data_IF_350375729604
#
_entry.id   IF_350375729604
#
_cell.length_a   1.000
_cell.length_b   1.000
_cell.length_c   1.000
_cell.angle_alpha   90.00
_cell.angle_beta   90.00
_cell.angle_gamma   90.00
#
_symmetry.space_group_name_H-M   'P 1'
#
loop_
_entity.id
_entity.type
_entity.pdbx_description
1 polymer ?
#
# COMPACT_ATOMS: atom_id res chain seq x y z
N UNK A 1 -19.93 11.99 -16.52
CA UNK A 1 -20.11 12.96 -14.89
C UNK A 1 -19.03 13.98 -15.41
N UNK A 2 -19.12 15.06 -14.90
CA UNK A 2 -17.70 15.86 -14.63
C UNK A 2 -16.66 15.18 -13.93
N UNK A 3 -15.21 15.44 -13.86
CA UNK A 3 -14.00 14.95 -13.22
C UNK A 3 -13.83 15.48 -11.63
N UNK A 4 -15.05 16.91 -11.70
CA UNK A 4 -15.05 17.35 -10.05
C UNK A 4 -15.73 16.55 -9.33
N UNK A 5 -17.13 15.64 -9.58
CA UNK A 5 -17.83 15.12 -9.25
C UNK A 5 -16.82 13.72 -8.39
N UNK A 6 -16.40 13.09 -8.94
CA UNK A 6 -15.79 11.96 -8.14
C UNK A 6 -14.53 12.63 -7.56
N UNK A 7 -13.87 13.77 -7.52
CA UNK A 7 -13.21 14.40 -6.38
C UNK A 7 -14.13 14.65 -5.06
N UNK A 8 -15.15 15.33 -5.17
CA UNK A 8 -16.36 15.46 -4.55
C UNK A 8 -16.64 14.29 -3.92
N UNK A 9 -17.03 13.29 -4.36
CA UNK A 9 -17.54 11.96 -4.09
C UNK A 9 -16.29 11.34 -2.78
N UNK A 10 -15.23 11.57 -3.67
CA UNK A 10 -14.24 11.28 -2.56
C UNK A 10 -13.98 11.72 -1.51
N UNK A 11 -13.75 13.11 -1.33
CA UNK A 11 -13.44 13.98 -0.62
C UNK A 11 -14.53 14.07 0.66
N UNK A 12 -15.95 13.82 0.53
CA UNK A 12 -16.93 13.40 1.16
C UNK A 12 -16.82 11.73 1.82
N UNK A 13 -16.73 10.97 0.80
CA UNK A 13 -16.87 9.70 1.56
C UNK A 13 -15.41 9.31 2.72
N UNK A 14 -14.08 9.97 2.49
CA UNK A 14 -13.11 10.49 3.04
C UNK A 14 -13.60 10.62 4.28
N UNK A 15 -14.24 11.72 4.68
CA UNK A 15 -14.97 13.06 5.64
C UNK A 15 -15.34 12.39 6.22
N UNK A 16 -16.37 11.76 5.75
CA UNK A 16 -17.52 10.75 6.91
C UNK A 16 -17.28 9.58 7.29
N UNK A 17 -16.12 9.21 6.54
CA UNK A 17 -15.46 7.97 7.36
C UNK A 17 -14.60 8.51 8.41
N UNK A 18 -13.19 9.63 8.35
CA UNK A 18 -12.93 10.18 8.99
C UNK A 18 -13.69 10.35 10.21
N UNK A 19 -15.14 11.49 10.36
CA UNK A 19 -15.72 11.99 11.47
C UNK A 19 -16.03 10.28 12.44
N UNK A 20 -16.51 9.01 11.58
CA UNK A 20 -16.89 7.99 12.32
C UNK A 20 -16.62 7.41 13.04
N UNK A 21 -15.48 7.24 12.57
CA UNK A 21 -13.61 6.17 12.91
C UNK A 21 -13.12 7.47 14.41
N UNK A 22 -13.21 8.69 13.91
CA UNK A 22 -12.18 9.52 14.49
C UNK A 22 -11.55 9.10 15.63
N UNK A 23 -12.29 8.95 17.08
CA UNK A 23 -12.38 8.56 17.80
C UNK A 23 -11.22 7.13 18.23
N UNK A 24 -11.84 6.05 17.18
CA UNK A 24 -10.78 4.77 16.93
C UNK A 24 -9.45 5.40 16.34
N UNK A 25 -9.81 6.31 15.38
CA UNK A 25 -8.43 6.67 14.54
C UNK A 25 -7.30 7.47 15.18
N UNK A 26 -7.90 8.38 16.03
CA UNK A 26 -6.92 8.82 17.21
C UNK A 26 -6.42 8.06 18.22
N UNK A 27 -6.79 7.08 18.94
CA UNK A 27 -6.11 5.76 19.49
C UNK A 27 -5.59 5.17 18.71
N UNK A 28 -5.74 4.72 17.63
CA UNK A 28 -4.67 3.90 17.16
C UNK A 28 -3.27 5.13 16.31
N UNK A 29 -3.86 6.26 15.73
CA UNK A 29 -2.53 6.90 15.90
C UNK A 29 -1.75 7.15 17.04
N UNK A 30 -2.18 7.23 18.17
CA UNK A 30 -1.68 7.65 19.41
C UNK A 30 -0.56 6.34 19.44
N UNK A 31 -1.12 5.46 19.69
CA UNK A 31 -0.53 3.88 19.86
C UNK A 31 0.63 3.87 18.94
N UNK A 32 0.32 4.11 17.58
CA UNK A 32 1.53 3.73 16.25
C UNK A 32 2.32 4.68 16.09
N UNK A 33 2.12 6.14 17.24
CA UNK A 33 3.08 6.98 17.79
C UNK A 33 4.08 6.90 18.20
N UNK A 34 3.42 6.60 19.83
CA UNK A 34 4.20 5.82 20.34
C UNK A 34 4.88 4.83 20.25
N UNK A 35 4.47 3.69 19.74
CA UNK A 35 5.51 2.56 19.08
C UNK A 35 6.46 3.00 18.05
N UNK A 36 6.59 4.17 17.26
CA UNK A 36 7.22 4.70 15.99
C UNK A 36 8.10 5.39 17.25
N UNK A 37 7.88 6.42 18.09
CA UNK A 37 8.88 7.04 19.21
C UNK A 37 10.23 5.73 20.10
N UNK A 38 9.66 4.76 20.03
CA UNK A 38 10.18 3.60 21.08
C UNK A 38 10.56 3.25 20.48
N UNK A 39 10.71 3.04 18.81
CA UNK A 39 11.16 2.05 18.34
C UNK A 39 13.25 2.35 17.79
N UNK A 40 14.02 1.42 17.85
CA UNK A 40 14.93 1.78 17.85
C UNK A 40 15.36 2.34 16.43
N UNK A 41 16.41 3.40 16.36
CA UNK A 41 16.60 4.75 15.36
C UNK A 41 17.14 3.70 14.19
N UNK A 42 16.75 3.22 12.60
CA UNK A 42 17.06 2.30 11.92
C UNK A 42 18.02 3.10 11.36
N UNK A 43 19.58 2.58 11.11
CA UNK A 43 20.66 3.11 10.50
C UNK A 43 20.75 4.05 9.01
N UNK A 44 21.16 4.76 8.78
CA UNK A 44 21.15 5.49 7.60
C UNK A 44 20.70 5.20 6.52
N UNK A 45 21.57 3.72 6.12
CA UNK A 45 21.21 3.20 5.00
C UNK A 45 19.97 1.82 4.92
N UNK A 46 19.71 1.98 5.97
CA UNK A 46 17.77 1.23 6.37
C UNK A 46 16.72 1.82 5.73
N UNK A 47 17.20 2.97 6.52
CA UNK A 47 16.06 4.42 6.10
C UNK A 47 16.28 4.62 4.50
N UNK A 48 17.61 5.09 3.99
CA UNK A 48 17.78 5.10 2.36
C UNK A 48 17.06 4.03 1.99
N UNK A 49 17.50 2.99 2.08
CA UNK A 49 16.68 1.50 1.22
C UNK A 49 15.47 1.57 1.11
N UNK A 50 14.56 1.57 2.33
CA UNK A 50 13.38 1.70 2.46
C UNK A 50 12.88 3.09 1.89
N UNK A 51 12.93 4.03 2.05
CA UNK A 51 12.50 4.93 1.67
C UNK A 51 13.04 4.33 0.01
N UNK A 52 13.77 4.51 -0.78
CA UNK A 52 14.20 4.07 -2.22
C UNK A 52 12.92 2.81 -2.69
N UNK A 53 12.55 1.73 -1.90
CA UNK A 53 11.69 0.59 -2.22
C UNK A 53 10.29 1.58 -1.93
N UNK A 54 10.08 2.43 -1.49
CA UNK A 54 8.46 3.39 -1.45
C UNK A 54 8.39 4.19 -2.64
N UNK A 55 9.48 5.12 -2.26
CA UNK A 55 9.33 6.11 -3.52
C UNK A 55 10.07 6.09 -4.62
N UNK A 56 10.91 5.17 -5.11
CA UNK A 56 11.46 4.89 -6.26
C UNK A 56 10.32 4.64 -7.22
N UNK A 57 9.50 3.13 -7.42
CA UNK A 57 8.46 3.44 -8.56
C UNK A 57 7.65 3.97 -8.80
N UNK A 58 7.31 5.00 -7.68
CA UNK A 58 6.25 6.30 -7.87
C UNK A 58 7.01 7.57 -8.78
N UNK A 59 8.19 7.57 -8.39
CA UNK A 59 9.33 8.92 -9.19
C UNK A 59 9.31 8.13 -10.33
N UNK A 60 9.19 7.13 -10.77
CA UNK A 60 9.42 6.52 -12.04
C UNK A 60 8.32 6.48 -12.61
N UNK A 61 7.07 6.87 -12.35
CA UNK A 61 5.61 6.87 -13.19
C UNK A 61 5.64 7.94 -14.16
N UNK A 62 6.00 9.50 -13.84
CA UNK A 62 6.28 10.69 -15.32
C UNK A 62 6.77 9.83 -16.25
N UNK A 63 8.36 8.68 -15.76
CA UNK A 63 9.06 8.59 -17.31
C UNK A 63 8.32 7.48 -18.12
N UNK A 64 7.74 6.50 -17.18
CA UNK A 64 6.73 5.28 -17.47
C UNK A 64 5.47 5.27 -17.42
N UNK A 65 4.58 6.00 -17.48
CA UNK A 65 3.39 6.66 -17.50
C UNK A 65 2.37 5.56 -18.30
N UNK A 66 2.27 4.97 -19.04
CA UNK A 66 2.10 3.51 -19.28
C UNK A 66 2.02 1.99 -18.43
N UNK A 67 3.08 2.37 -17.58
CA UNK A 67 3.33 1.27 -16.52
C UNK A 67 2.81 1.47 -15.43
N UNK A 68 2.06 2.86 -14.91
CA UNK A 68 1.83 3.35 -13.61
C UNK A 68 1.18 2.61 -13.09
N UNK A 69 0.19 1.51 -13.15
CA UNK A 69 -0.41 0.49 -12.11
C UNK A 69 0.45 -0.61 -11.60
N UNK A 70 1.21 -0.77 -12.32
CA UNK A 70 2.62 -2.07 -11.90
C UNK A 70 3.52 -1.11 -10.97
N UNK A 71 3.43 -0.49 -11.88
CA UNK A 71 4.25 0.72 -10.52
C UNK A 71 3.98 1.18 -8.93
N UNK A 72 2.79 1.16 -8.95
CA UNK A 72 2.09 1.88 -8.06
C UNK A 72 1.84 0.02 -7.15
N UNK A 73 1.63 -1.06 -7.59
CA UNK A 73 1.54 -2.31 -7.41
C UNK A 73 3.35 -2.48 -6.61
N UNK A 74 4.18 -2.35 -7.97
CA UNK A 74 5.85 -2.56 -7.33
C UNK A 74 6.07 -1.54 -5.97
N UNK A 75 5.26 -0.30 -6.10
CA UNK A 75 5.99 0.38 -4.79
C UNK A 75 5.37 -0.15 -3.82
N UNK A 76 3.94 -0.25 -3.70
CA UNK A 76 2.97 -0.99 -2.40
C UNK A 76 4.03 -2.26 -1.68
N UNK A 77 4.12 -3.19 -2.90
CA UNK A 77 4.97 -4.36 -2.82
C UNK A 77 6.27 -4.17 -2.16
N UNK A 78 7.19 -3.60 -2.73
CA UNK A 78 8.81 -3.30 -2.21
C UNK A 78 9.02 -2.80 -0.93
N UNK A 79 7.75 -1.42 -0.57
CA UNK A 79 7.74 -0.39 0.42
C UNK A 79 7.42 -1.44 1.59
N UNK A 80 6.22 -1.89 1.62
CA UNK A 80 5.99 -2.92 2.75
C UNK A 80 6.74 -4.24 2.84
N UNK A 81 7.62 -5.02 1.62
CA UNK A 81 8.08 -6.14 2.23
C UNK A 81 9.59 -4.80 2.93
N UNK A 82 10.36 -4.10 2.61
CA UNK A 82 11.33 -3.41 3.23
C UNK A 82 11.15 -3.21 4.66
N UNK A 83 10.04 -2.04 4.49
CA UNK A 83 9.41 -1.77 5.93
C UNK A 83 9.21 -2.96 6.90
N UNK A 84 8.78 -4.20 6.67
CA UNK A 84 8.88 -5.34 7.53
C UNK A 84 10.15 -5.73 7.72
N UNK A 85 11.25 -5.68 6.87
CA UNK A 85 12.22 -6.69 7.01
C UNK A 85 13.25 -5.44 7.92
N UNK A 86 13.39 -3.96 7.50
CA UNK A 86 13.42 -3.39 8.46
C UNK A 86 13.09 -2.96 10.01
N UNK A 87 12.10 -3.25 10.17
CA UNK A 87 11.23 -3.42 11.43
C UNK A 87 11.64 -4.75 12.45
N UNK A 88 11.70 -6.12 11.78
CA UNK A 88 12.24 -7.22 12.41
C UNK A 88 13.27 -7.07 12.62
N UNK A 89 14.73 -6.66 11.49
CA UNK A 89 15.95 -6.64 11.98
C UNK A 89 16.39 -5.49 12.85
N UNK A 90 15.67 -4.29 13.03
CA UNK A 90 16.07 -2.87 13.48
C UNK A 90 15.66 -2.61 15.06
N UNK A 91 14.24 -3.16 14.70
CA UNK A 91 13.38 -2.70 16.13
C UNK A 91 12.62 -3.82 16.78
N UNK A 92 12.91 -5.38 16.95
CA UNK A 92 12.60 -6.59 17.36
C UNK A 92 10.90 -6.65 16.88
N UNK A 93 10.47 -5.66 15.78
CA UNK A 93 9.19 -5.73 15.70
C UNK A 93 8.45 -6.94 14.68
N UNK A 94 7.69 -7.70 14.72
CA UNK A 94 7.10 -8.58 13.68
C UNK A 94 5.79 -8.49 13.45
N UNK A 95 6.02 -7.33 12.00
CA UNK A 95 4.63 -6.91 11.97
C UNK A 95 4.39 -7.16 10.44
N UNK A 96 4.01 -8.64 10.23
CA UNK A 96 3.75 -9.98 9.29
C UNK A 96 2.76 -9.30 8.75
N UNK A 97 1.73 -8.12 9.14
CA UNK A 97 0.53 -7.75 8.30
C UNK A 97 1.05 -7.16 6.76
N UNK A 98 2.36 -6.29 7.56
CA UNK A 98 3.09 -5.36 6.05
C UNK A 98 3.90 -6.78 5.00
N UNK A 99 4.22 -8.08 5.62
CA UNK A 99 5.00 -8.81 4.88
C UNK A 99 3.67 -9.38 4.05
N UNK A 100 2.76 -9.24 4.56
CA UNK A 100 1.60 -10.32 3.62
C UNK A 100 0.68 -9.44 2.63
N UNK A 101 0.73 -7.85 2.81
CA UNK A 101 0.44 -6.80 1.48
C UNK A 101 1.56 -6.86 1.09
N UNK A 102 2.95 -6.57 1.59
CA UNK A 102 3.87 -6.54 -0.02
C UNK A 102 3.95 -7.71 -0.57
N UNK A 103 3.71 -9.22 0.03
CA UNK A 103 3.75 -10.57 -0.86
C UNK A 103 2.39 -10.45 -1.88
N UNK A 104 1.58 -10.38 -1.34
CA UNK A 104 0.05 -10.08 -1.83
C UNK A 104 0.57 -8.73 -3.47
N UNK A 105 1.12 -8.00 -3.08
CA UNK A 105 1.18 -6.89 -4.05
C UNK A 105 2.03 -7.11 -5.52
N UNK A 106 3.09 -7.51 -4.58
CA UNK A 106 4.38 -8.37 -5.66
C UNK A 106 3.55 -9.48 -6.61
N UNK A 107 2.78 -10.31 -6.02
CA UNK A 107 2.58 -11.55 -6.97
C UNK A 107 1.26 -10.80 -7.70
N UNK A 108 0.52 -9.83 -7.37
CA UNK A 108 -0.48 -9.34 -7.92
C UNK A 108 -0.16 -8.77 -9.60
N UNK A 109 1.58 -8.28 -9.46
CA UNK A 109 2.20 -7.57 -10.76
C UNK A 109 2.00 -8.31 -12.19
N UNK A 110 2.68 -10.18 -11.98
CA UNK A 110 2.06 -10.83 -12.94
C UNK A 110 0.69 -11.02 -13.22
N UNK A 111 -0.27 -11.02 -12.57
CA UNK A 111 -1.66 -11.07 -12.83
C UNK A 111 -2.24 -10.09 -13.50
N UNK A 112 -1.75 -8.62 -13.01
CA UNK A 112 -2.30 -7.61 -13.13
C UNK A 112 -1.86 -7.86 -14.99
N UNK A 113 -0.27 -7.43 -15.22
CA UNK A 113 0.34 -7.51 -16.83
C UNK A 113 -0.55 -8.84 -17.34
N UNK A 114 -0.73 -9.83 -16.78
CA UNK A 114 -1.33 -11.07 -17.62
C UNK A 114 -3.42 -10.31 -18.06
N UNK A 115 -3.57 -9.43 -17.54
CA UNK A 115 -5.23 -9.16 -17.44
C UNK A 115 -4.75 -8.24 -18.27
N UNK A 116 -4.08 -7.12 -18.86
CA UNK A 116 -3.42 -6.26 -19.17
C UNK A 116 -3.61 -6.38 -20.41
N UNK A 117 -2.24 -7.49 -21.10
CA UNK A 117 -2.13 -7.70 -22.26
C UNK A 117 -2.77 -8.72 -22.96
N UNK A 118 -3.44 -9.94 -22.13
CA UNK A 118 -4.29 -10.95 -23.11
C UNK A 118 -5.74 -10.42 -22.51
N UNK A 119 -6.24 -10.52 -21.13
CA UNK A 119 -8.05 -10.09 -21.56
C UNK A 119 -8.25 -9.23 -21.77
N UNK A 120 -7.72 -7.62 -21.02
CA UNK A 120 -8.35 -6.77 -21.30
C UNK A 120 -7.40 -5.44 -22.29
N UNK A 121 -6.39 -6.19 -23.40
CA UNK A 121 -5.89 -5.26 -24.27
C UNK A 121 -6.10 -4.30 -25.00
N UNK A 122 -7.73 -4.65 -25.58
CA UNK A 122 -8.90 -3.60 -25.62
C UNK A 122 -9.15 -2.66 -24.99
N UNK A 123 -9.27 -2.76 -23.61
CA UNK A 123 -10.58 -2.27 -22.56
C UNK A 123 -9.06 -1.86 -21.28
N UNK A 124 -8.57 -1.25 -21.64
CA UNK A 124 -7.44 -0.50 -20.81
C UNK A 124 -7.96 0.26 -19.64
N UNK A 125 -9.46 0.93 -19.49
CA UNK A 125 -10.38 1.34 -18.12
C UNK A 125 -10.27 0.02 -17.42
N UNK A 126 -11.16 -1.29 -17.81
CA UNK A 126 -11.22 -2.17 -17.09
C UNK A 126 -9.55 -2.74 -16.45
N UNK A 127 -8.64 -2.85 -17.47
CA UNK A 127 -7.43 -3.32 -16.70
C UNK A 127 -6.86 -2.62 -15.36
N UNK A 128 -7.04 -1.57 -15.72
CA UNK A 128 -6.89 -0.09 -14.41
C UNK A 128 -7.58 -0.57 -13.31
N UNK A 129 -8.48 -0.86 -13.40
CA UNK A 129 -9.65 -0.89 -12.36
C UNK A 129 -9.51 -2.20 -11.72
N UNK A 130 -9.11 -3.29 -11.83
CA UNK A 130 -9.11 -4.86 -11.50
C UNK A 130 -7.55 -4.20 -11.09
N UNK A 131 -6.18 -3.68 -11.37
CA UNK A 131 -5.25 -3.08 -10.71
C UNK A 131 -5.30 -2.88 -9.41
N UNK A 132 -6.37 -1.76 -9.50
CA UNK A 132 -6.82 -1.16 -8.45
C UNK A 132 -7.70 -1.82 -6.83
N UNK A 133 -8.22 -2.66 -7.98
CA UNK A 133 -8.90 -3.88 -6.97
C UNK A 133 -7.91 -4.95 -6.45
N UNK A 134 -6.93 -5.16 -6.99
CA UNK A 134 -5.94 -6.24 -6.78
C UNK A 134 -4.66 -5.47 -5.60
N UNK A 135 -4.83 -3.85 -5.20
CA UNK A 135 -4.44 -3.13 -4.28
C UNK A 135 -4.95 -3.28 -2.80
N UNK A 136 -6.45 -3.11 -3.36
CA UNK A 136 -7.38 -3.14 -2.22
C UNK A 136 -7.54 -4.60 -1.33
N UNK A 137 -7.52 -5.86 -2.35
CA UNK A 137 -7.89 -7.11 -1.67
C UNK A 137 -6.05 -7.19 -1.32
N UNK A 138 -4.83 -6.72 -1.41
CA UNK A 138 -4.04 -7.17 -0.74
C UNK A 138 -3.75 -6.48 0.97
N UNK A 139 -4.14 -5.29 0.57
CA UNK A 139 -4.46 -4.65 1.96
C UNK A 139 -5.88 -5.26 3.21
N UNK A 140 -6.90 -5.86 2.54
CA UNK A 140 -7.63 -6.33 3.29
C UNK A 140 -7.11 -7.20 3.22
N UNK A 141 -6.50 -8.55 2.91
CA UNK A 141 -5.47 -9.95 3.76
C UNK A 141 -4.47 -9.62 4.34
N UNK A 142 -3.92 -8.35 4.54
CA UNK A 142 -2.97 -7.59 5.53
C UNK A 142 -4.09 -7.57 7.06
N UNK A 143 -4.66 -6.51 6.43
CA UNK A 143 -5.79 -6.65 7.93
C UNK A 143 -6.43 -7.24 8.41
N UNK A 144 -7.14 -8.84 7.32
CA UNK A 144 -8.21 -9.53 8.26
C UNK A 144 -6.60 -10.26 8.84
N UNK A 145 -5.31 -10.81 8.45
CA UNK A 145 -4.37 -11.06 8.50
C UNK A 145 -4.04 -10.48 10.48
N UNK A 146 -3.72 -9.13 10.42
CA UNK A 146 -3.23 -8.68 11.27
C UNK A 146 -4.59 -8.53 12.82
N UNK A 147 -5.87 -9.23 12.32
CA UNK A 147 -6.82 -9.18 13.25
C UNK A 147 -6.79 -10.62 13.95
N UNK A 148 -6.99 -11.62 12.89
CA UNK A 148 -6.77 -13.04 13.31
C UNK A 148 -5.81 -13.44 14.24
N UNK A 149 -4.08 -12.88 14.13
CA UNK A 149 -2.91 -12.86 14.29
C UNK A 149 -2.96 -12.68 15.71
N UNK A 150 -3.67 -11.98 15.83
CA UNK A 150 -3.38 -10.86 17.81
C UNK A 150 -4.59 -11.79 18.39
N UNK A 151 -6.06 -12.91 17.66
CA UNK A 151 -6.75 -13.63 19.06
C UNK A 151 -6.26 -14.62 19.19
#
# INVERSE_FOLDING_TARGET
MPSYSYIAIWIATFGITFIIFFAKARSAISSIRTRMKSSVKWPTKAKAINGLCWAGPFITIPILIHFYQFLILLGIGLGNVSTYLCMRKYSGLDNREQMVVGLISLIAIPVAIGIDSVMFAARQDIAVMISRVLISVAYGAGGIYAITSKA
#
